data_IF_529034481789
#
_entry.id   IF_529034481789
#
_cell.length_a   1.000
_cell.length_b   1.000
_cell.length_c   1.000
_cell.angle_alpha   90.00
_cell.angle_beta   90.00
_cell.angle_gamma   90.00
#
_symmetry.space_group_name_H-M   'P 1'
#
loop_
_entity.id
_entity.type
_entity.pdbx_description
1 polymer ?
#
# COMPACT_ATOMS: atom_id res chain seq x y z
N UNK A 1 -20.01 1.87 -13.50
CA UNK A 1 -19.94 1.05 -14.61
C UNK A 1 -20.61 -0.03 -14.50
N UNK A 2 -21.85 -0.44 -15.13
CA UNK A 2 -22.61 -1.89 -15.32
C UNK A 2 -21.28 -2.45 -16.08
N UNK A 3 -21.61 -3.76 -15.71
CA UNK A 3 -20.40 -5.06 -15.99
C UNK A 3 -19.02 -4.42 -15.99
N UNK A 4 -18.52 -4.19 -14.89
CA UNK A 4 -17.39 -3.86 -15.18
C UNK A 4 -16.83 -4.09 -13.91
N UNK A 5 -15.92 -5.05 -13.90
CA UNK A 5 -15.02 -5.52 -12.52
C UNK A 5 -13.83 -4.78 -12.00
N UNK A 6 -12.97 -5.49 -11.49
CA UNK A 6 -11.73 -4.87 -10.78
C UNK A 6 -10.86 -4.59 -11.67
N UNK A 7 -10.59 -5.78 -12.44
CA UNK A 7 -9.39 -5.38 -13.55
C UNK A 7 -9.51 -4.11 -14.54
N UNK A 8 -10.81 -4.01 -14.93
CA UNK A 8 -11.65 -3.02 -16.02
C UNK A 8 -10.92 -1.51 -15.04
N UNK A 9 -11.91 -1.68 -13.76
CA UNK A 9 -10.92 -0.24 -13.24
C UNK A 9 -9.67 0.47 -12.76
N UNK A 10 -8.79 -0.72 -12.62
CA UNK A 10 -7.59 -1.23 -12.47
C UNK A 10 -6.99 -0.08 -14.05
N UNK A 11 -7.59 -0.55 -15.27
CA UNK A 11 -6.68 -0.08 -16.65
C UNK A 11 -7.66 0.97 -16.56
N UNK A 12 -9.04 1.56 -16.45
CA UNK A 12 -9.09 2.85 -16.08
C UNK A 12 -8.05 3.50 -15.30
N UNK A 13 -8.35 3.84 -14.23
CA UNK A 13 -7.26 4.34 -13.43
C UNK A 13 -6.27 4.69 -13.64
N UNK A 14 -5.43 3.73 -14.61
CA UNK A 14 -3.79 3.14 -14.97
C UNK A 14 -3.87 4.45 -16.05
N UNK A 15 -5.00 4.13 -17.11
CA UNK A 15 -5.15 5.67 -18.15
C UNK A 15 -5.24 7.04 -17.81
N UNK A 16 -6.31 7.23 -17.04
CA UNK A 16 -6.60 7.85 -15.95
C UNK A 16 -5.30 9.06 -15.65
N UNK A 17 -4.79 8.30 -15.09
CA UNK A 17 -3.78 9.00 -14.19
C UNK A 17 -2.51 9.46 -15.16
N UNK A 18 -1.93 8.05 -15.78
CA UNK A 18 -0.90 8.63 -16.50
C UNK A 18 -1.30 9.71 -17.94
N UNK A 19 -2.40 9.64 -18.01
CA UNK A 19 -2.71 10.95 -19.53
C UNK A 19 -2.72 11.71 -18.69
N UNK A 20 -2.96 12.01 -17.30
CA UNK A 20 -3.41 13.53 -16.65
C UNK A 20 -2.05 13.97 -15.99
N UNK A 21 -1.38 13.31 -15.91
CA UNK A 21 0.58 13.28 -15.44
C UNK A 21 1.28 14.02 -17.00
N UNK A 22 1.29 13.00 -17.89
CA UNK A 22 1.21 13.26 -19.40
C UNK A 22 0.93 14.70 -19.81
N UNK A 23 -0.31 14.96 -19.86
CA UNK A 23 -0.89 16.40 -19.96
C UNK A 23 -0.62 17.56 -19.44
N UNK A 24 0.02 17.43 -17.86
CA UNK A 24 0.40 18.49 -16.82
C UNK A 24 1.79 18.69 -17.18
N UNK A 25 2.83 17.43 -17.17
CA UNK A 25 3.74 17.69 -17.25
C UNK A 25 5.36 17.73 -18.40
N UNK A 26 4.40 17.39 -19.14
CA UNK A 26 4.60 16.45 -20.51
C UNK A 26 5.61 15.19 -21.07
N UNK A 27 5.79 14.86 -19.79
CA UNK A 27 6.15 13.16 -19.49
C UNK A 27 5.85 12.45 -18.16
N UNK A 28 5.40 11.36 -18.49
CA UNK A 28 5.66 9.93 -16.79
C UNK A 28 6.15 9.97 -15.71
N UNK A 29 7.23 10.89 -15.83
CA UNK A 29 8.52 10.97 -14.75
C UNK A 29 7.99 12.17 -14.03
N UNK A 30 7.62 12.44 -12.55
CA UNK A 30 7.48 13.45 -11.92
C UNK A 30 8.14 13.42 -11.16
N UNK A 31 9.46 14.75 -10.56
CA UNK A 31 10.43 14.92 -9.05
C UNK A 31 9.15 15.31 -8.05
N UNK A 32 9.06 14.59 -7.44
CA UNK A 32 8.33 15.09 -5.79
C UNK A 32 9.39 15.02 -4.83
N UNK A 33 9.22 16.23 -3.35
CA UNK A 33 10.09 16.51 -2.33
C UNK A 33 8.87 15.94 -1.11
N UNK A 34 9.39 14.68 -1.42
CA UNK A 34 8.57 14.05 0.03
C UNK A 34 8.99 14.30 1.47
N UNK A 35 10.25 15.07 1.68
CA UNK A 35 10.93 15.27 2.57
C UNK A 35 11.25 16.77 3.17
N UNK A 36 10.59 17.24 2.59
CA UNK A 36 11.06 19.09 2.41
C UNK A 36 11.88 19.13 1.48
N UNK A 37 11.94 20.58 1.34
CA UNK A 37 12.38 21.10 -0.45
C UNK A 37 13.90 21.19 0.26
N UNK A 38 14.28 20.88 1.25
CA UNK A 38 15.55 20.33 1.69
C UNK A 38 16.45 19.43 1.25
N UNK A 39 15.92 18.22 0.74
CA UNK A 39 15.89 16.84 0.36
C UNK A 39 15.68 16.62 -0.85
N UNK A 40 16.37 15.82 -0.98
CA UNK A 40 16.74 14.87 -3.20
C UNK A 40 15.09 14.81 -3.04
N UNK A 41 14.77 14.92 -4.71
CA UNK A 41 13.62 15.23 -5.24
C UNK A 41 13.21 13.33 -5.21
N UNK A 42 12.29 12.94 -4.93
CA UNK A 42 12.01 11.59 -5.38
C UNK A 42 11.55 11.33 -6.51
N UNK A 43 12.01 10.49 -6.85
CA UNK A 43 11.14 10.62 -9.04
C UNK A 43 10.51 9.30 -8.92
N UNK A 44 9.25 9.65 -9.41
CA UNK A 44 7.87 9.20 -9.16
C UNK A 44 7.53 8.80 -10.51
N UNK A 45 7.67 7.47 -11.45
CA UNK A 45 7.02 6.59 -12.50
C UNK A 45 5.85 6.93 -12.69
N UNK A 46 4.70 7.15 -13.21
CA UNK A 46 3.38 6.62 -13.69
C UNK A 46 3.32 6.30 -15.30
N UNK A 47 4.18 5.59 -15.59
CA UNK A 47 4.28 4.61 -17.08
C UNK A 47 3.78 3.55 -16.41
N UNK A 48 2.38 2.99 -17.02
CA UNK A 48 1.56 1.85 -17.14
C UNK A 48 2.30 0.61 -17.54
N UNK A 49 2.16 -0.57 -16.82
CA UNK A 49 1.29 -1.15 -15.88
C UNK A 49 1.49 -0.51 -14.44
N UNK A 50 0.67 -0.63 -13.53
CA UNK A 50 1.43 -0.03 -12.40
C UNK A 50 1.70 -1.58 -11.64
N UNK A 51 2.71 -1.50 -10.93
CA UNK A 51 3.15 -2.68 -9.82
C UNK A 51 1.96 -2.98 -8.46
N UNK A 52 1.10 -4.16 -9.24
CA UNK A 52 0.37 -4.79 -8.18
C UNK A 52 1.14 -5.83 -7.20
N UNK A 53 0.41 -5.27 -5.99
CA UNK A 53 0.94 -6.07 -4.49
C UNK A 53 -0.37 -6.55 -4.13
N UNK A 54 0.19 -8.19 -3.77
CA UNK A 54 -0.99 -8.77 -3.29
C UNK A 54 -0.92 -8.96 -1.61
N UNK A 55 -2.07 -8.15 -0.69
CA UNK A 55 -1.84 -7.88 0.25
C UNK A 55 -1.00 -8.70 1.28
N UNK A 56 -1.69 -9.61 1.40
CA UNK A 56 -1.42 -11.00 2.81
C UNK A 56 -0.34 -11.26 2.14
N UNK A 57 0.36 -11.72 1.02
CA UNK A 57 1.26 -12.52 0.80
C UNK A 57 2.90 -11.69 0.83
N UNK A 58 2.15 -10.13 0.56
CA UNK A 58 3.75 -9.22 0.64
C UNK A 58 4.40 -8.60 2.43
N UNK A 59 3.12 -8.44 2.56
CA UNK A 59 2.99 -8.41 4.56
C UNK A 59 4.26 -9.77 4.70
N UNK A 60 3.44 -10.78 4.25
CA UNK A 60 4.14 -12.34 5.30
C UNK A 60 5.39 -12.47 4.84
N UNK A 61 5.97 -11.61 3.98
CA UNK A 61 7.26 -11.84 3.33
C UNK A 61 7.95 -10.43 4.10
N UNK A 62 7.64 -9.80 4.27
CA UNK A 62 8.32 -8.35 5.12
C UNK A 62 8.29 -8.32 6.35
N UNK A 63 7.63 -9.43 7.07
CA UNK A 63 7.17 -9.34 8.56
C UNK A 63 7.45 -10.88 8.62
N UNK A 64 7.85 -11.37 8.02
CA UNK A 64 8.16 -12.92 8.38
C UNK A 64 6.96 -13.37 9.27
N UNK A 65 6.00 -13.44 8.87
CA UNK A 65 5.06 -13.95 9.45
C UNK A 65 3.89 -14.59 8.68
N UNK A 66 3.19 -15.60 8.97
CA UNK A 66 2.32 -16.79 8.45
C UNK A 66 1.04 -16.34 9.06
N UNK A 67 0.17 -15.48 8.09
CA UNK A 67 -1.19 -15.22 8.47
C UNK A 67 -2.20 -16.19 8.22
N UNK A 68 -3.25 -16.30 9.15
CA UNK A 68 -4.15 -16.96 9.10
C UNK A 68 -4.66 -16.89 8.84
N UNK A 69 -5.43 -18.15 7.39
CA UNK A 69 -6.65 -17.15 6.22
C UNK A 69 -8.27 -16.94 7.10
N UNK A 70 -8.21 -17.14 8.39
CA UNK A 70 -9.30 -16.67 8.97
C UNK A 70 -9.15 -15.58 9.70
N UNK A 71 -9.41 -14.58 8.77
CA UNK A 71 -8.92 -13.03 9.42
C UNK A 71 -10.13 -12.64 10.11
N UNK A 72 -11.16 -13.46 10.85
CA UNK A 72 -12.64 -13.07 10.98
C UNK A 72 -12.55 -13.56 12.85
N UNK A 73 -11.65 -14.25 12.88
CA UNK A 73 -11.65 -15.17 14.18
C UNK A 73 -10.73 -14.31 15.33
N UNK A 74 -11.27 -14.07 16.83
CA UNK A 74 -10.73 -14.05 17.82
C UNK A 74 -9.09 -13.98 17.69
N UNK A 75 -8.79 -15.22 17.40
CA UNK A 75 -7.20 -15.95 17.48
C UNK A 75 -6.40 -14.98 16.77
N UNK A 76 -6.84 -15.03 15.37
CA UNK A 76 -6.23 -14.24 14.36
C UNK A 76 -5.79 -12.58 14.81
N UNK A 77 -7.09 -12.32 15.70
CA UNK A 77 -6.77 -10.84 16.23
C UNK A 77 -6.08 -11.03 17.10
N UNK A 78 -5.66 -11.62 17.98
CA UNK A 78 -4.46 -11.43 19.17
C UNK A 78 -3.32 -12.05 18.29
N UNK A 79 -3.54 -12.51 17.21
CA UNK A 79 -1.54 -12.92 16.72
C UNK A 79 -1.07 -11.29 16.05
N UNK A 80 -2.22 -10.71 15.24
CA UNK A 80 -1.91 -9.69 14.74
C UNK A 80 -2.00 -8.26 15.12
N UNK A 81 -2.43 -8.48 16.51
CA UNK A 81 -2.01 -7.13 17.45
C UNK A 81 -0.84 -8.21 18.20
N UNK A 82 -0.16 -8.88 18.88
CA UNK A 82 1.05 -9.03 19.26
C UNK A 82 2.05 -8.68 18.06
N UNK A 83 1.71 -9.14 16.59
CA UNK A 83 2.39 -8.59 15.36
C UNK A 83 2.92 -6.94 15.60
N UNK A 84 1.74 -6.60 15.83
CA UNK A 84 1.69 -4.89 15.64
C UNK A 84 2.39 -4.00 16.83
N UNK A 85 2.38 -4.97 17.79
CA UNK A 85 3.53 -4.87 19.18
C UNK A 85 4.97 -4.71 18.62
N UNK A 86 5.20 -5.75 18.58
CA UNK A 86 6.70 -6.50 17.70
C UNK A 86 7.30 -5.80 16.56
N UNK A 87 6.42 -5.16 15.81
CA UNK A 87 7.44 -4.21 14.83
C UNK A 87 6.90 -2.71 15.18
N UNK A 88 6.47 -2.29 16.41
CA UNK A 88 6.08 -0.77 17.36
C UNK A 88 5.02 -0.05 16.26
N UNK A 89 4.32 -0.86 15.78
CA UNK A 89 3.03 0.08 14.83
C UNK A 89 2.04 0.36 15.92
N UNK A 90 1.80 1.59 15.54
CA UNK A 90 0.69 1.66 16.56
C UNK A 90 -0.75 1.62 16.09
N UNK A 91 -1.42 0.62 16.67
CA UNK A 91 -3.03 0.29 16.04
C UNK A 91 -3.95 1.41 17.38
N UNK A 92 -4.62 2.49 16.50
CA UNK A 92 -5.27 2.96 17.18
C UNK A 92 -6.69 2.31 17.75
N UNK A 93 -7.29 2.66 18.97
CA UNK A 93 -8.38 1.67 19.59
C UNK A 93 -9.70 2.11 18.22
N UNK A 94 -10.69 1.22 17.92
CA UNK A 94 -10.98 -0.68 18.14
C UNK A 94 -10.00 -1.14 17.61
N UNK A 95 -9.13 -2.32 18.30
CA UNK A 95 -8.38 -3.11 18.08
C UNK A 95 -9.34 -3.83 17.06
N UNK A 96 -9.61 -4.12 15.81
CA UNK A 96 -10.02 -4.99 14.98
C UNK A 96 -9.11 -5.26 13.98
N UNK A 97 -9.28 -6.72 13.22
CA UNK A 97 -8.92 -6.83 12.25
C UNK A 97 -8.72 -6.19 10.81
N UNK A 98 -9.48 -5.04 10.81
CA UNK A 98 -8.81 -3.96 9.78
C UNK A 98 -8.05 -3.02 10.17
N UNK A 99 -7.51 -3.15 11.63
CA UNK A 99 -6.97 -1.95 11.69
C UNK A 99 -5.66 -2.53 11.24
N UNK A 100 -5.49 -3.54 10.88
CA UNK A 100 -3.95 -4.00 10.97
C UNK A 100 -3.13 -3.69 9.23
N UNK A 101 -4.26 -2.98 8.23
CA UNK A 101 -3.11 -2.13 7.93
C UNK A 101 -2.79 -1.07 8.05
N UNK A 102 -2.55 -0.91 9.45
CA UNK A 102 -1.44 -0.37 9.89
C UNK A 102 0.19 -1.21 9.78
N UNK A 103 0.04 -2.26 9.73
CA UNK A 103 0.92 -2.85 9.73
C UNK A 103 1.70 -2.46 8.26
N UNK A 104 0.75 -2.21 7.47
CA UNK A 104 1.25 -1.62 6.06
C UNK A 104 2.98 -0.36 6.17
N UNK A 105 2.90 0.12 7.36
CA UNK A 105 3.76 1.02 7.53
C UNK A 105 5.16 0.58 7.80
N UNK A 106 4.72 -0.73 8.45
CA UNK A 106 6.46 -1.62 7.79
C UNK A 106 6.79 -1.66 6.59
N UNK A 107 5.88 -1.92 5.69
CA UNK A 107 6.74 -1.92 4.14
C UNK A 107 6.62 -0.69 3.83
N UNK A 108 6.29 0.75 3.95
CA UNK A 108 6.61 2.14 3.91
C UNK A 108 7.75 2.28 3.96
N UNK A 109 8.16 2.42 5.62
CA UNK A 109 9.58 2.63 6.52
C UNK A 109 10.05 1.79 5.70
N UNK A 110 10.28 0.66 5.31
CA UNK A 110 11.72 -0.12 4.74
C UNK A 110 11.87 -0.04 3.28
N UNK A 111 10.98 0.87 2.38
CA UNK A 111 10.84 1.27 0.90
C UNK A 111 11.17 2.92 0.75
N UNK A 112 11.21 3.55 1.75
CA UNK A 112 11.71 5.20 1.84
C UNK A 112 13.17 5.05 2.24
#
# INVERSE_FOLDING_TARGET
>A
MAYADYDDLMKITEKMLSGMVKELTGGYKIKYHANGFDKDPVEIDFTPPFRKIEMIGELEKMAGIEIPKDLSSDTTNKYLLDACIKFNVKCPRPQTTGCWISLWDISWRRRA
#
